data_IF_269588684800
#
_entry.id   IF_269588684800
#
_cell.length_a   1.000
_cell.length_b   1.000
_cell.length_c   1.000
_cell.angle_alpha   90.00
_cell.angle_beta   90.00
_cell.angle_gamma   90.00
#
_symmetry.space_group_name_H-M   'P 1'
#
loop_
_entity.id
_entity.type
_entity.pdbx_description
1 polymer ?
#
# COMPACT_ATOMS: atom_id res chain seq x y z
N UNK A 1 -9.95 -13.76 3.00
CA UNK A 1 -8.91 -12.79 1.67
C UNK A 1 -9.12 -11.00 2.45
N UNK A 2 -10.09 -10.44 2.04
CA UNK A 2 -10.69 -9.35 2.26
C UNK A 2 -10.10 -8.82 3.38
N UNK A 3 -9.86 -9.30 4.42
CA UNK A 3 -10.11 -8.17 5.80
C UNK A 3 -7.84 -7.90 5.86
N UNK A 4 -7.26 -9.07 4.87
CA UNK A 4 -5.78 -8.47 4.99
C UNK A 4 -5.74 -7.23 3.84
N UNK A 5 -6.21 -7.23 2.93
CA UNK A 5 -6.30 -6.17 1.76
C UNK A 5 -6.87 -4.57 2.27
N UNK A 6 -7.40 -4.73 3.04
CA UNK A 6 -8.41 -3.96 3.95
C UNK A 6 -7.58 -3.29 5.06
N UNK A 7 -6.56 -4.28 5.99
CA UNK A 7 -5.84 -3.45 6.81
C UNK A 7 -5.06 -2.79 5.91
N UNK A 8 -4.42 -3.43 5.03
CA UNK A 8 -3.20 -2.95 4.23
C UNK A 8 -3.86 -1.59 3.88
N UNK A 9 -4.53 -1.61 3.16
CA UNK A 9 -5.36 -0.07 2.70
C UNK A 9 -5.29 0.60 3.47
N UNK A 10 -5.88 0.76 4.36
CA UNK A 10 -6.20 1.77 5.89
C UNK A 10 -4.40 1.91 6.26
N UNK A 11 -3.32 0.92 6.58
CA UNK A 11 -2.14 1.49 6.87
C UNK A 11 -1.50 2.08 6.07
N UNK A 12 -2.06 1.77 4.67
CA UNK A 12 -1.13 3.21 3.54
C UNK A 12 -2.07 4.18 3.87
N UNK A 13 -3.31 4.24 3.88
CA UNK A 13 -4.39 5.13 3.65
C UNK A 13 -3.92 6.29 5.10
N UNK A 14 -3.83 5.72 6.04
CA UNK A 14 -3.02 6.56 7.41
C UNK A 14 -1.80 6.99 7.14
N UNK A 15 -0.50 6.38 6.41
CA UNK A 15 0.75 7.28 5.96
C UNK A 15 0.75 7.88 4.52
N UNK A 16 0.36 7.63 4.07
CA UNK A 16 0.09 8.62 2.77
C UNK A 16 -0.25 9.80 3.01
N UNK A 17 -1.18 10.06 3.67
CA UNK A 17 -2.14 11.49 3.76
C UNK A 17 -0.64 12.18 4.70
N UNK A 18 0.28 12.03 4.88
CA UNK A 18 1.83 12.74 5.23
C UNK A 18 3.03 13.02 4.35
N UNK A 19 3.03 12.44 3.38
CA UNK A 19 4.41 12.27 2.93
C UNK A 19 3.67 12.13 1.50
N UNK A 20 2.66 12.69 0.98
CA UNK A 20 2.32 12.82 -0.47
C UNK A 20 3.89 14.13 -1.15
N UNK A 21 4.18 15.26 -0.48
CA UNK A 21 5.11 16.27 -1.11
C UNK A 21 6.34 15.45 -1.93
N UNK A 22 6.54 14.10 -1.46
CA UNK A 22 7.83 12.93 -2.37
C UNK A 22 7.23 11.72 -2.91
N UNK A 23 6.63 12.07 -3.85
CA UNK A 23 6.09 11.12 -4.70
C UNK A 23 6.87 9.98 -4.82
N UNK A 24 7.94 10.07 -4.94
CA UNK A 24 8.98 8.62 -5.55
C UNK A 24 8.86 7.99 -3.79
N UNK A 25 9.84 8.82 -2.62
CA UNK A 25 9.99 8.17 -1.67
C UNK A 25 9.35 7.64 -1.05
N UNK A 26 7.65 7.98 -1.10
CA UNK A 26 6.56 7.77 -0.02
C UNK A 26 5.94 6.05 -1.03
N UNK A 27 6.28 5.91 -2.12
CA UNK A 27 6.04 4.84 -3.13
C UNK A 27 6.89 3.89 -2.66
N UNK A 28 8.16 4.32 -2.86
CA UNK A 28 9.45 2.66 -2.08
C UNK A 28 8.98 2.69 -0.52
N UNK A 29 8.83 3.90 0.38
CA UNK A 29 8.22 3.18 2.17
C UNK A 29 7.01 2.46 1.82
N UNK A 30 6.14 2.75 1.13
CA UNK A 30 4.92 1.64 1.00
C UNK A 30 4.86 0.55 0.42
N UNK A 31 5.89 0.43 -0.66
CA UNK A 31 6.17 -0.89 -1.20
C UNK A 31 6.90 -1.92 -0.41
N UNK A 32 8.01 -1.26 0.37
CA UNK A 32 8.63 -2.36 1.44
C UNK A 32 7.90 -2.54 2.73
N UNK A 33 6.76 -1.59 3.11
CA UNK A 33 5.83 -2.23 4.01
C UNK A 33 4.98 -2.64 3.43
N UNK A 34 3.98 -2.54 2.35
CA UNK A 34 3.18 -3.71 1.90
C UNK A 34 4.07 -5.13 1.91
N UNK A 35 4.90 -5.14 1.38
CA UNK A 35 6.15 -6.41 1.47
C UNK A 35 6.27 -6.93 2.60
N UNK A 36 6.90 -6.31 3.69
CA UNK A 36 6.64 -6.90 5.25
C UNK A 36 5.10 -7.17 5.72
N UNK A 37 4.02 -6.99 5.37
CA UNK A 37 2.75 -6.85 6.03
C UNK A 37 2.73 -8.38 5.32
N UNK A 38 2.64 -8.55 3.81
CA UNK A 38 2.06 -9.63 3.18
C UNK A 38 3.33 -11.19 3.61
N UNK A 39 4.30 -10.29 4.18
CA UNK A 39 5.36 -11.59 4.66
C UNK A 39 4.86 -12.07 5.97
N UNK A 40 4.72 -10.98 6.89
CA UNK A 40 4.43 -11.26 8.40
C UNK A 40 3.23 -12.60 8.12
N UNK A 41 1.78 -12.39 7.37
CA UNK A 41 1.16 -13.04 7.34
C UNK A 41 0.97 -14.47 6.39
N UNK A 42 2.28 -14.83 5.96
CA UNK A 42 2.66 -15.65 5.32
C UNK A 42 2.55 -16.36 3.83
N UNK A 43 1.99 -14.45 3.43
CA UNK A 43 1.93 -14.58 2.18
C UNK A 43 3.02 -14.78 0.94
N UNK A 44 2.47 -15.85 0.29
CA UNK A 44 3.49 -16.77 -0.95
C UNK A 44 3.89 -15.51 -2.02
N UNK A 45 5.30 -15.81 -2.01
CA UNK A 45 6.36 -14.53 -2.74
C UNK A 45 5.66 -14.33 -4.21
N UNK A 46 5.36 -15.36 -4.84
CA UNK A 46 4.48 -15.38 -6.18
C UNK A 46 3.53 -14.22 -6.26
N UNK A 47 2.41 -14.71 -5.41
CA UNK A 47 1.46 -13.03 -5.19
C UNK A 47 1.62 -12.14 -4.59
N UNK A 48 3.00 -12.05 -3.71
CA UNK A 48 3.19 -10.93 -3.05
C UNK A 48 3.75 -9.39 -4.33
N UNK A 49 3.87 -10.29 -5.13
CA UNK A 49 3.82 -8.49 -6.56
C UNK A 49 2.75 -8.17 -6.89
N UNK A 50 1.77 -8.96 -7.15
CA UNK A 50 0.48 -8.77 -7.66
C UNK A 50 -0.46 -7.57 -6.38
N UNK A 51 -0.19 -8.19 -5.08
CA UNK A 51 -0.89 -7.94 -3.84
C UNK A 51 -0.56 -6.42 -3.83
N UNK A 52 1.39 -5.84 -3.86
CA UNK A 52 1.74 -5.03 -3.55
C UNK A 52 1.44 -4.07 -4.66
N UNK A 53 1.62 -4.35 -6.16
CA UNK A 53 0.94 -3.59 -7.14
C UNK A 53 -0.56 -3.32 -6.96
N UNK A 54 -1.58 -4.11 -6.38
CA UNK A 54 -3.11 -3.24 -6.42
C UNK A 54 -2.84 -2.67 -5.23
N UNK A 55 -2.03 -2.20 -3.97
CA UNK A 55 -2.21 -2.14 -2.87
C UNK A 55 -1.87 -0.03 -3.34
N UNK A 56 -1.05 -0.24 -4.09
CA UNK A 56 -0.20 0.79 -4.77
C UNK A 56 -1.02 1.49 -5.66
N UNK A 57 -1.93 0.96 -6.42
CA UNK A 57 -2.84 1.06 -7.31
C UNK A 57 -4.07 2.03 -6.47
N UNK A 58 -4.31 1.44 -5.25
CA UNK A 58 -5.77 1.62 -4.70
C UNK A 58 -5.17 3.14 -3.75
N UNK A 59 -3.99 2.70 -3.34
CA UNK A 59 -3.14 4.10 -2.88
C UNK A 59 -3.44 5.70 -3.25
N UNK A 60 -2.62 5.44 -5.26
CA UNK A 60 -3.03 6.62 -6.00
C UNK A 60 -4.43 7.20 -5.80
N UNK A 61 -5.51 5.99 -6.41
CA UNK A 61 -7.09 6.32 -6.41
C UNK A 61 -7.56 7.49 -5.27
N UNK A 62 -7.46 6.17 -4.07
CA UNK A 62 -7.49 7.14 -2.97
C UNK A 62 -7.03 8.78 -2.47
N UNK A 63 -5.43 8.75 -3.04
CA UNK A 63 -5.05 10.03 -3.25
C UNK A 63 -5.84 10.98 -4.16
N UNK A 64 -6.02 9.89 -4.60
CA UNK A 64 -6.65 11.74 -6.04
C UNK A 64 -8.08 11.89 -5.69
N UNK A 65 -8.67 11.47 -4.84
CA UNK A 65 -9.96 11.69 -4.18
C UNK A 65 -9.88 12.16 -2.91
N UNK A 66 -8.35 12.86 -2.34
CA UNK A 66 -8.22 13.82 -1.40
C UNK A 66 -7.42 14.97 -1.69
N UNK A 67 -7.29 15.22 -3.24
CA UNK A 67 -6.48 16.02 -3.63
C UNK A 67 -7.71 17.47 -4.54
N UNK A 68 -8.89 17.03 -4.42
CA UNK A 68 -10.28 17.80 -4.74
C UNK A 68 -10.72 18.54 -3.74
#
# INVERSE_FOLDING_TARGET
>A
LKRIAQELVETVKRNATIDWNLRESARARMRVMVKRLLKKHGYPPDKTEHATALVLAQAEVVCEEWVG
#
